data_IF_751172713280
#
_entry.id   IF_751172713280
#
_cell.length_a   1.000
_cell.length_b   1.000
_cell.length_c   1.000
_cell.angle_alpha   90.00
_cell.angle_beta   90.00
_cell.angle_gamma   90.00
#
_symmetry.space_group_name_H-M   'P 1'
#
loop_
_entity.id
_entity.type
_entity.pdbx_description
1 polymer ?
#
# COMPACT_ATOMS: atom_id res chain seq x y z
N UNK A 1 5.28 -11.08 72.96
CA UNK A 1 5.59 -9.99 72.10
C UNK A 1 5.62 -10.46 70.56
N UNK A 2 4.67 -9.89 69.88
CA UNK A 2 4.74 -9.81 68.05
C UNK A 2 5.46 -9.30 67.29
N UNK A 3 6.67 -10.44 66.48
CA UNK A 3 7.20 -9.64 65.94
C UNK A 3 6.62 -9.31 64.24
N UNK A 4 6.49 -8.30 63.77
CA UNK A 4 5.84 -8.09 62.70
C UNK A 4 7.04 -8.05 61.74
N UNK A 5 7.14 -8.73 60.71
CA UNK A 5 8.06 -9.02 59.42
C UNK A 5 7.47 -8.13 58.30
N UNK A 6 7.92 -7.08 58.06
CA UNK A 6 8.13 -6.03 56.87
C UNK A 6 8.55 -6.18 55.75
N UNK A 7 7.48 -6.79 54.67
CA UNK A 7 7.70 -7.08 53.45
C UNK A 7 7.04 -5.92 52.55
N UNK A 8 8.22 -5.32 52.37
CA UNK A 8 8.54 -3.66 51.54
C UNK A 8 9.12 -3.97 50.35
N UNK A 9 9.99 -4.98 49.70
CA UNK A 9 10.84 -5.35 48.61
C UNK A 9 9.83 -5.60 47.25
N UNK A 10 8.72 -5.58 47.56
CA UNK A 10 8.31 -6.49 46.04
C UNK A 10 7.83 -5.24 45.24
N UNK A 11 7.90 -3.88 45.56
CA UNK A 11 7.35 -2.83 44.22
C UNK A 11 7.92 -2.06 43.26
N UNK A 12 9.15 -2.13 43.56
CA UNK A 12 9.75 -1.46 42.94
C UNK A 12 10.16 -2.23 41.30
N UNK A 13 10.48 -3.29 41.31
CA UNK A 13 10.59 -4.41 39.92
C UNK A 13 9.64 -3.74 39.09
N UNK A 14 8.25 -3.22 38.83
CA UNK A 14 7.02 -3.74 38.06
C UNK A 14 7.33 -1.79 37.42
N UNK A 15 7.72 -1.11 37.78
CA UNK A 15 7.39 0.24 37.04
C UNK A 15 8.18 0.25 35.57
N UNK A 16 9.70 -0.45 35.33
CA UNK A 16 10.69 -0.90 34.23
C UNK A 16 9.80 -1.67 33.25
N UNK A 17 8.81 -1.65 33.59
CA UNK A 17 8.21 -2.30 31.72
C UNK A 17 7.31 -1.60 31.28
N UNK A 18 7.05 -0.71 31.24
CA UNK A 18 6.14 0.71 30.40
C UNK A 18 7.20 1.32 29.57
N UNK A 19 8.41 0.95 29.41
CA UNK A 19 9.26 2.15 28.35
C UNK A 19 9.40 1.10 27.27
N UNK A 20 8.65 0.67 26.36
CA UNK A 20 9.39 -0.19 25.16
C UNK A 20 8.61 1.09 24.38
N UNK A 21 9.65 1.86 23.16
CA UNK A 21 9.07 2.26 22.04
C UNK A 21 7.96 1.45 21.39
N UNK A 22 6.65 2.28 21.21
CA UNK A 22 5.82 1.44 20.43
C UNK A 22 6.30 2.19 18.94
N UNK A 23 7.36 1.63 18.44
CA UNK A 23 7.40 2.58 17.75
C UNK A 23 7.39 1.24 15.92
N UNK A 24 6.53 0.38 16.29
CA UNK A 24 6.23 -0.06 15.01
C UNK A 24 5.81 0.62 14.28
N UNK A 25 6.77 1.39 13.02
CA UNK A 25 6.33 2.02 12.17
C UNK A 25 6.16 1.13 10.49
N UNK A 26 5.05 1.10 10.26
CA UNK A 26 4.80 0.21 9.69
C UNK A 26 5.72 0.58 8.19
N UNK A 27 6.48 -0.77 7.61
CA UNK A 27 8.00 -0.68 6.42
C UNK A 27 6.86 0.52 5.33
N UNK A 28 6.89 1.52 4.94
CA UNK A 28 6.98 2.04 3.53
C UNK A 28 7.06 1.46 2.68
N UNK A 29 6.01 0.73 1.67
CA UNK A 29 5.78 -0.29 0.83
C UNK A 29 6.47 0.06 -0.71
N UNK A 30 7.64 -0.45 -1.02
CA UNK A 30 8.12 0.05 -2.62
C UNK A 30 7.00 -0.05 -3.75
N UNK A 31 7.41 0.70 -4.66
CA UNK A 31 6.63 1.09 -5.88
C UNK A 31 6.17 -0.21 -6.13
N UNK A 32 7.02 -1.48 -6.75
CA UNK A 32 6.28 -2.75 -6.83
C UNK A 32 5.45 -3.24 -5.97
N UNK A 33 5.85 -3.20 -4.75
CA UNK A 33 4.82 -3.92 -3.74
C UNK A 33 3.72 -3.29 -3.76
N UNK A 34 3.64 -2.10 -3.67
CA UNK A 34 2.20 -1.41 -3.98
C UNK A 34 1.33 -1.57 -5.01
N UNK A 35 1.90 -1.72 -6.32
CA UNK A 35 1.67 -2.04 -7.56
C UNK A 35 1.17 -3.60 -7.28
N UNK A 36 1.90 -4.70 -7.42
CA UNK A 36 1.46 -5.63 -6.85
C UNK A 36 0.69 -6.54 -5.87
N UNK A 37 1.04 -6.00 -4.68
CA UNK A 37 0.25 -6.44 -3.11
C UNK A 37 -1.20 -6.23 -3.40
N UNK A 38 -1.28 -7.73 -3.17
CA UNK A 38 -2.75 -8.11 -2.47
C UNK A 38 -3.45 -7.32 -1.49
N UNK A 39 -2.91 -6.63 -1.14
CA UNK A 39 -3.96 -5.28 0.35
C UNK A 39 -3.61 -3.91 -0.04
N UNK A 40 -2.89 -3.65 -1.25
CA UNK A 40 -2.77 -2.68 -2.19
C UNK A 40 -3.33 -2.64 -3.61
N UNK A 41 -2.35 -1.78 -4.92
CA UNK A 41 -3.10 -1.81 -5.71
C UNK A 41 -3.36 -3.66 -6.58
N UNK A 42 -2.75 -4.51 -6.24
CA UNK A 42 -3.52 -5.59 -7.30
C UNK A 42 -3.43 -5.95 -8.27
N UNK A 43 -2.31 -5.34 -9.01
CA UNK A 43 -2.89 -4.58 -10.34
C UNK A 43 -2.96 -6.09 -11.53
N UNK A 44 -1.58 -6.74 -10.82
CA UNK A 44 -1.62 -8.15 -11.98
C UNK A 44 -2.61 -9.15 -11.75
N UNK A 45 -3.75 -8.75 -10.92
CA UNK A 45 -5.22 -9.81 -10.78
C UNK A 45 -5.89 -9.36 -12.30
N UNK A 46 -5.69 -8.38 -12.94
CA UNK A 46 -5.78 -8.14 -13.84
C UNK A 46 -5.37 -7.93 -15.38
N UNK A 47 -4.25 -7.07 -14.98
CA UNK A 47 -3.47 -6.46 -15.86
C UNK A 47 -2.06 -7.24 -16.15
N UNK A 48 -1.34 -7.75 -17.29
CA UNK A 48 -0.26 -7.95 -17.13
C UNK A 48 1.07 -7.29 -17.68
N UNK A 49 1.90 -7.17 -16.30
CA UNK A 49 2.96 -5.98 -15.95
C UNK A 49 4.35 -6.54 -16.14
N UNK A 50 5.19 -5.99 -17.19
CA UNK A 50 6.78 -6.85 -16.98
C UNK A 50 7.38 -6.75 -15.79
N UNK A 51 8.08 -8.12 -15.14
CA UNK A 51 8.23 -8.39 -14.11
C UNK A 51 7.56 -8.95 -13.04
N UNK A 52 6.05 -9.09 -13.46
CA UNK A 52 4.90 -9.35 -12.26
C UNK A 52 4.92 -10.77 -12.74
N UNK A 53 4.50 -11.58 -11.81
CA UNK A 53 4.23 -13.31 -12.00
C UNK A 53 2.50 -13.60 -11.78
N UNK A 54 2.30 -14.55 -12.99
CA UNK A 54 0.65 -14.89 -12.77
C UNK A 54 0.07 -13.56 -12.94
N UNK A 55 0.28 -13.03 -13.91
CA UNK A 55 -0.75 -12.35 -14.59
C UNK A 55 -2.04 -12.47 -14.90
N UNK A 56 -2.92 -11.73 -14.85
CA UNK A 56 -4.52 -11.78 -15.59
C UNK A 56 -4.71 -10.79 -16.84
N UNK A 57 -5.68 -11.18 -17.46
CA UNK A 57 -5.71 -10.61 -18.48
C UNK A 57 -7.16 -9.93 -19.24
N UNK A 58 -7.95 -9.62 -18.23
CA UNK A 58 -9.22 -8.94 -17.88
C UNK A 58 -9.11 -7.48 -18.39
N UNK A 59 -7.99 -6.86 -18.00
CA UNK A 59 -7.17 -5.28 -18.48
C UNK A 59 -6.38 -5.72 -19.41
N UNK A 60 -5.94 -4.98 -20.13
CA UNK A 60 -5.31 -4.38 -21.09
C UNK A 60 -3.63 -4.49 -20.47
N UNK A 61 -2.56 -5.36 -21.33
CA UNK A 61 -1.06 -5.25 -20.99
C UNK A 61 -0.48 -3.50 -20.37
N UNK A 62 -0.12 -3.40 -19.72
CA UNK A 62 0.22 -2.18 -18.58
C UNK A 62 2.13 -2.27 -19.05
N UNK A 63 2.45 -2.16 -20.76
CA UNK A 63 3.89 -1.52 -21.12
C UNK A 63 3.75 -0.41 -21.82
N UNK A 64 4.69 -0.16 -22.06
CA UNK A 64 5.04 1.22 -22.78
C UNK A 64 4.16 2.51 -21.94
N UNK A 65 3.84 2.38 -20.77
CA UNK A 65 2.50 3.37 -20.97
C UNK A 65 3.38 4.80 -20.92
N UNK A 66 4.53 5.49 -21.23
CA UNK A 66 5.20 6.70 -21.44
C UNK A 66 4.56 6.80 -22.84
N UNK A 67 4.26 6.05 -23.80
CA UNK A 67 3.86 6.48 -24.91
C UNK A 67 2.43 6.43 -25.25
N UNK A 68 1.86 6.00 -24.16
CA UNK A 68 0.26 5.86 -24.33
C UNK A 68 -0.37 6.88 -23.81
N UNK A 69 0.83 7.64 -22.60
CA UNK A 69 -0.02 8.82 -21.52
C UNK A 69 1.90 9.27 -21.59
N UNK A 70 1.63 10.19 -22.58
CA UNK A 70 2.62 11.11 -22.07
C UNK A 70 2.74 11.93 -20.90
N UNK A 71 1.52 12.15 -20.60
CA UNK A 71 1.37 12.71 -19.14
C UNK A 71 1.04 12.19 -18.07
N UNK A 72 1.83 11.92 -17.01
CA UNK A 72 1.84 11.14 -15.73
C UNK A 72 0.28 11.95 -15.32
N UNK A 73 -0.27 13.25 -14.97
CA UNK A 73 -1.10 13.22 -14.94
C UNK A 73 -2.63 12.47 -15.24
N UNK A 74 -2.40 12.38 -16.74
CA UNK A 74 -3.66 11.64 -17.12
C UNK A 74 -3.94 10.22 -16.52
N UNK A 75 -2.30 9.83 -16.52
CA UNK A 75 -2.22 7.93 -16.65
C UNK A 75 -2.71 8.13 -14.88
N UNK A 76 -2.30 9.05 -13.71
CA UNK A 76 -2.43 8.92 -12.48
C UNK A 76 -4.13 9.43 -12.52
N UNK A 77 -4.77 10.27 -12.95
CA UNK A 77 -6.51 10.38 -13.02
C UNK A 77 -7.14 9.05 -13.52
N UNK A 78 -6.36 8.72 -14.72
CA UNK A 78 -7.09 7.08 -15.03
C UNK A 78 -7.05 6.09 -13.63
N UNK A 79 -6.29 6.05 -13.20
CA UNK A 79 -6.05 4.94 -11.95
C UNK A 79 -6.93 5.51 -10.65
N UNK A 80 -6.97 6.98 -10.38
CA UNK A 80 -7.58 7.37 -9.77
C UNK A 80 -9.12 7.03 -10.05
N UNK A 81 -9.68 7.51 -10.82
CA UNK A 81 -11.17 6.93 -11.00
C UNK A 81 -10.91 6.88 -12.84
N UNK A 82 -11.41 5.79 -12.32
CA UNK A 82 -11.31 5.01 -14.41
C UNK A 82 -12.58 5.12 -14.96
N UNK A 83 -13.73 5.12 -13.66
CA UNK A 83 -15.33 5.47 -14.18
C UNK A 83 -15.71 6.74 -14.65
N UNK A 84 -14.79 7.98 -15.03
CA UNK A 84 -14.84 8.92 -15.31
C UNK A 84 -14.38 8.58 -16.89
N UNK A 85 -13.50 8.12 -17.45
CA UNK A 85 -13.50 7.82 -18.74
C UNK A 85 -14.23 6.34 -19.53
N UNK A 86 -14.81 5.63 -18.46
CA UNK A 86 -15.68 5.14 -18.83
C UNK A 86 -16.72 4.35 -17.48
N UNK A 87 -17.95 4.82 -17.75
CA UNK A 87 -18.83 4.49 -16.02
C UNK A 87 -19.29 2.69 -15.90
N UNK A 88 -19.11 2.01 -17.04
CA UNK A 88 -18.97 0.49 -16.69
C UNK A 88 -17.92 -0.14 -16.75
N UNK A 89 -16.54 0.76 -15.80
CA UNK A 89 -14.90 0.30 -16.22
C UNK A 89 -15.30 -0.83 -14.53
N UNK A 90 -15.01 -2.09 -14.59
CA UNK A 90 -14.29 -3.02 -14.06
C UNK A 90 -13.17 -2.38 -13.21
N UNK A 91 -12.69 -1.80 -13.73
CA UNK A 91 -11.27 -1.24 -12.71
C UNK A 91 -11.38 -0.85 -11.66
N UNK A 92 -11.11 -0.64 -10.49
CA UNK A 92 -11.53 -0.10 -9.05
C UNK A 92 -11.14 1.74 -9.33
N UNK A 93 -11.82 2.09 -8.87
CA UNK A 93 -11.91 3.56 -8.89
C UNK A 93 -10.73 3.89 -7.48
N UNK A 94 -9.00 3.80 -7.58
CA UNK A 94 -8.41 3.30 -6.75
C UNK A 94 -8.32 4.45 -5.54
N UNK A 95 -7.95 5.70 -6.10
CA UNK A 95 -8.26 7.27 -5.43
C UNK A 95 -9.72 7.74 -4.56
N UNK A 96 -10.59 7.51 -5.36
CA UNK A 96 -12.07 7.83 -5.40
C UNK A 96 -12.53 7.05 -4.27
N UNK A 97 -12.06 5.60 -3.46
CA UNK A 97 -12.80 5.05 -2.87
C UNK A 97 -11.87 4.93 -1.81
N UNK A 98 -10.33 5.75 -1.76
CA UNK A 98 -9.17 5.47 -1.09
C UNK A 98 -8.85 4.67 -0.86
N UNK A 99 -8.82 3.66 -1.75
CA UNK A 99 -7.58 2.17 -1.73
C UNK A 99 -6.65 2.53 -1.82
N UNK A 100 -5.96 3.06 -2.26
CA UNK A 100 -4.74 3.93 -2.79
C UNK A 100 -4.61 5.27 -1.90
N UNK A 101 -3.61 5.79 -1.25
CA UNK A 101 -3.30 6.95 -0.70
C UNK A 101 -2.53 7.69 -2.34
N UNK A 102 -2.80 9.11 -2.50
CA UNK A 102 -1.91 9.84 -2.95
C UNK A 102 -0.77 9.63 -3.58
N UNK A 103 0.05 9.11 -2.32
CA UNK A 103 1.64 8.53 -2.71
C UNK A 103 1.29 7.17 -3.08
N UNK A 104 0.30 6.09 -2.52
CA UNK A 104 0.65 4.99 -3.28
C UNK A 104 0.20 4.70 -5.03
N UNK A 105 -0.51 5.92 -5.10
CA UNK A 105 -1.24 6.21 -6.55
C UNK A 105 0.21 6.52 -7.50
N UNK A 106 1.07 7.75 -7.08
CA UNK A 106 2.40 8.22 -7.70
C UNK A 106 3.11 7.04 -7.99
N UNK A 107 3.55 6.02 -6.51
CA UNK A 107 4.14 4.90 -6.66
C UNK A 107 3.64 4.07 -7.71
N UNK A 108 2.13 3.64 -8.07
CA UNK A 108 1.89 2.90 -9.33
C UNK A 108 1.64 3.31 -10.45
N UNK A 109 1.85 4.79 -10.00
CA UNK A 109 1.74 5.13 -11.90
C UNK A 109 4.13 5.39 -12.24
N UNK A 110 4.52 5.39 -11.36
CA UNK A 110 5.94 5.33 -11.31
C UNK A 110 6.27 4.23 -11.58
N UNK A 111 6.38 2.88 -11.11
CA UNK A 111 6.16 1.80 -11.78
C UNK A 111 5.60 1.04 -12.77
N UNK A 112 4.76 1.27 -13.27
CA UNK A 112 4.38 1.22 -14.77
C UNK A 112 4.66 1.95 -16.04
N UNK A 113 4.68 2.85 -15.52
CA UNK A 113 5.81 3.89 -15.97
C UNK A 113 7.20 3.75 -16.40
N UNK A 114 8.06 2.97 -15.74
CA UNK A 114 9.28 2.36 -15.62
C UNK A 114 9.28 1.04 -16.76
N UNK A 115 8.05 0.65 -17.20
CA UNK A 115 8.18 -0.88 -17.88
C UNK A 115 8.30 -0.92 -19.13
#
# INVERSE_FOLDING_TARGET
MKKTISSISAVVTLATLFMMPTQAGAKEMTDEEVTFGRKAGNCLACHMIPGGNLPGTIGPPLLAMKARYPDKAVLKAQIYDATVRNPDSIMPPFGKHGILTDKQLDQVVNYIYSK
#
